data_IF_335963473805
#
_entry.id   IF_335963473805
#
_cell.length_a   1.000
_cell.length_b   1.000
_cell.length_c   1.000
_cell.angle_alpha   90.00
_cell.angle_beta   90.00
_cell.angle_gamma   90.00
#
_symmetry.space_group_name_H-M   'P 1'
#
loop_
_entity.id
_entity.type
_entity.pdbx_description
1 polymer ?
#
# COMPACT_ATOMS: atom_id res chain seq x y z
N UNK A 1 21.09 -8.42 -8.10
CA UNK A 1 20.89 -7.60 -9.34
C UNK A 1 19.65 -7.51 -10.14
N UNK A 2 19.14 -6.84 -11.45
CA UNK A 2 18.46 -6.55 -12.14
C UNK A 2 18.48 -6.81 -13.51
N UNK A 3 18.14 -7.85 -14.39
CA UNK A 3 18.72 -7.88 -15.47
C UNK A 3 17.58 -7.38 -16.77
N UNK A 4 17.53 -6.26 -16.77
CA UNK A 4 16.16 -6.00 -18.05
C UNK A 4 16.79 -6.43 -19.39
N UNK A 5 15.53 -7.48 -19.86
CA UNK A 5 15.51 -8.30 -21.64
C UNK A 5 15.33 -6.50 -22.42
N UNK A 6 15.40 -7.18 -23.27
CA UNK A 6 15.52 -5.75 -24.54
C UNK A 6 14.15 -5.74 -24.52
N UNK A 7 13.35 -5.10 -25.62
CA UNK A 7 12.08 -4.85 -25.60
C UNK A 7 11.35 -6.28 -26.97
N UNK A 8 10.56 -6.29 -26.43
CA UNK A 8 9.91 -7.81 -27.20
C UNK A 8 10.26 -9.13 -27.17
N UNK A 9 11.70 -9.31 -25.95
CA UNK A 9 12.44 -10.88 -25.70
C UNK A 9 11.18 -11.47 -25.79
N UNK A 10 11.69 -12.08 -26.41
CA UNK A 10 10.53 -13.65 -26.28
C UNK A 10 10.86 -14.78 -25.42
N UNK A 11 9.80 -15.68 -25.30
CA UNK A 11 9.64 -16.54 -24.36
C UNK A 11 11.16 -17.38 -23.66
N UNK A 12 11.25 -17.70 -24.88
CA UNK A 12 12.53 -18.56 -24.77
C UNK A 12 13.90 -18.36 -24.64
N UNK A 13 13.93 -16.93 -24.98
CA UNK A 13 15.15 -15.76 -24.82
C UNK A 13 15.11 -15.50 -23.33
N UNK A 14 14.35 -15.65 -22.61
CA UNK A 14 13.54 -14.98 -21.17
C UNK A 14 14.13 -16.56 -20.32
N UNK A 15 13.44 -17.62 -20.55
CA UNK A 15 13.79 -18.50 -19.98
C UNK A 15 15.30 -19.30 -19.65
N UNK A 16 16.39 -18.82 -21.21
CA UNK A 16 17.56 -18.82 -21.38
C UNK A 16 18.48 -17.94 -20.23
N UNK A 17 18.04 -16.80 -20.27
CA UNK A 17 18.42 -15.95 -19.32
C UNK A 17 18.50 -16.44 -17.52
N UNK A 18 17.14 -16.99 -17.53
CA UNK A 18 17.04 -17.41 -16.13
C UNK A 18 17.81 -18.66 -15.43
N UNK A 19 17.60 -19.63 -16.57
CA UNK A 19 18.40 -20.76 -16.72
C UNK A 19 19.61 -20.31 -16.45
N UNK A 20 20.72 -20.09 -17.20
CA UNK A 20 21.97 -19.13 -16.53
C UNK A 20 22.08 -18.65 -15.29
N UNK A 21 21.17 -17.51 -14.77
CA UNK A 21 21.06 -17.22 -13.78
C UNK A 21 20.94 -18.68 -12.71
N UNK A 22 20.03 -19.32 -12.51
CA UNK A 22 20.22 -20.89 -12.05
C UNK A 22 21.39 -21.57 -11.78
N UNK A 23 22.23 -21.70 -12.80
CA UNK A 23 22.97 -22.30 -12.85
C UNK A 23 24.27 -21.95 -12.18
N UNK A 24 24.57 -20.26 -12.03
CA UNK A 24 25.20 -19.70 -10.95
C UNK A 24 24.56 -19.80 -9.57
N UNK A 25 23.33 -20.63 -9.15
CA UNK A 25 23.05 -20.52 -7.97
C UNK A 25 22.17 -19.56 -7.30
N UNK A 26 21.74 -18.96 -8.09
CA UNK A 26 20.35 -17.56 -7.92
C UNK A 26 19.40 -17.96 -8.34
N UNK A 27 18.05 -17.56 -7.41
CA UNK A 27 16.83 -17.28 -7.77
C UNK A 27 16.65 -16.31 -9.13
N UNK A 28 15.47 -16.49 -9.57
CA UNK A 28 14.65 -16.00 -10.52
C UNK A 28 13.26 -15.45 -10.34
N UNK A 29 13.27 -14.23 -10.11
CA UNK A 29 11.70 -13.62 -10.16
C UNK A 29 11.51 -12.65 -11.71
N UNK A 30 10.82 -12.93 -12.33
CA UNK A 30 10.65 -11.94 -13.30
C UNK A 30 9.15 -11.37 -13.29
N UNK A 31 9.27 -10.29 -13.83
CA UNK A 31 8.05 -9.11 -13.78
C UNK A 31 8.10 -8.62 -15.29
N UNK A 32 6.60 -9.08 -15.92
CA UNK A 32 6.82 -8.96 -16.93
C UNK A 32 5.85 -7.28 -16.84
N UNK A 33 6.50 -6.93 -18.04
CA UNK A 33 5.92 -5.70 -18.19
C UNK A 33 5.15 -5.49 -19.43
N UNK A 34 4.39 -4.32 -19.76
CA UNK A 34 3.86 -4.37 -20.95
C UNK A 34 4.22 -4.38 -22.56
N UNK A 35 6.22 -3.98 -21.89
CA UNK A 35 6.93 -3.78 -23.38
C UNK A 35 8.37 -4.26 -22.77
N UNK A 36 8.22 -4.76 -22.13
CA UNK A 36 9.60 -5.25 -21.37
C UNK A 36 9.69 -6.13 -20.19
N UNK A 37 10.21 -7.36 -20.10
CA UNK A 37 10.19 -8.17 -19.03
C UNK A 37 11.51 -7.93 -18.02
N UNK A 38 11.90 -7.90 -16.86
CA UNK A 38 12.68 -7.45 -15.94
C UNK A 38 12.99 -8.81 -14.64
N UNK A 39 14.23 -8.98 -14.90
CA UNK A 39 14.57 -10.14 -13.59
C UNK A 39 14.91 -9.55 -12.74
N UNK A 40 14.92 -10.04 -11.59
CA UNK A 40 14.94 -9.55 -10.02
C UNK A 40 15.90 -11.04 -10.14
N UNK A 41 17.19 -11.18 -9.44
CA UNK A 41 18.18 -12.14 -8.95
C UNK A 41 18.37 -11.87 -7.40
N UNK A 42 18.35 -13.00 -6.54
CA UNK A 42 18.31 -13.03 -5.42
C UNK A 42 19.15 -14.22 -5.20
N UNK A 43 19.71 -13.69 -4.17
CA UNK A 43 21.15 -14.93 -3.58
C UNK A 43 21.86 -14.51 -2.74
N UNK A 44 23.17 -15.01 -2.08
CA UNK A 44 23.85 -15.11 -1.39
C UNK A 44 25.39 -14.91 -2.02
N UNK A 45 26.53 -13.95 -1.89
CA UNK A 45 27.89 -14.46 -2.92
C UNK A 45 28.11 -13.18 -3.87
N UNK A 46 29.21 -13.48 -4.49
CA UNK A 46 29.45 -12.51 -5.22
C UNK A 46 29.09 -12.46 -6.76
N UNK A 47 28.00 -11.67 -7.27
CA UNK A 47 27.15 -11.62 -8.63
C UNK A 47 28.10 -11.53 -9.76
N UNK A 48 29.32 -11.32 -9.38
CA UNK A 48 30.58 -10.57 -10.85
C UNK A 48 30.38 -11.28 -11.75
N UNK A 49 30.75 -12.82 -11.92
CA UNK A 49 30.84 -14.02 -12.51
C UNK A 49 29.71 -13.67 -13.23
N UNK A 50 28.41 -14.21 -12.48
CA UNK A 50 26.99 -14.15 -12.94
C UNK A 50 26.98 -12.66 -14.10
N UNK A 51 26.85 -11.50 -13.29
CA UNK A 51 26.69 -10.13 -14.36
C UNK A 51 27.37 -10.35 -15.75
N UNK A 52 29.01 -10.58 -15.59
CA UNK A 52 29.72 -10.54 -16.81
C UNK A 52 29.18 -11.54 -17.78
N UNK A 53 28.90 -12.91 -17.45
CA UNK A 53 27.95 -13.83 -18.20
C UNK A 53 26.87 -13.43 -18.58
N UNK A 54 26.05 -13.04 -18.17
CA UNK A 54 24.68 -12.72 -18.78
C UNK A 54 24.74 -11.30 -19.53
N UNK A 55 24.86 -10.38 -18.53
CA UNK A 55 25.79 -9.17 -20.03
C UNK A 55 26.05 -9.36 -21.49
N UNK A 56 26.97 -10.41 -21.52
CA UNK A 56 27.38 -11.23 -22.33
C UNK A 56 26.25 -11.95 -23.50
N UNK A 57 25.08 -12.04 -22.75
CA UNK A 57 23.66 -12.81 -23.60
C UNK A 57 22.94 -11.58 -24.24
N UNK A 58 22.73 -11.62 -25.65
CA UNK A 58 22.73 -10.97 -26.84
C UNK A 58 20.98 -10.61 -26.50
N UNK A 59 20.11 -11.26 -25.96
CA UNK A 59 18.43 -10.46 -25.49
C UNK A 59 18.35 -9.69 -24.69
N UNK A 60 20.14 -9.56 -23.36
CA UNK A 60 19.72 -8.81 -22.11
C UNK A 60 20.17 -7.27 -22.89
N UNK A 61 19.50 -6.60 -22.18
CA UNK A 61 20.02 -4.80 -22.28
C UNK A 61 20.83 -4.14 -21.18
N UNK A 62 20.39 -4.76 -20.33
CA UNK A 62 21.67 -4.12 -19.26
C UNK A 62 21.23 -4.91 -17.74
N UNK A 63 22.42 -5.17 -16.87
CA UNK A 63 22.17 -5.49 -16.27
C UNK A 63 22.86 -4.75 -14.64
N UNK A 64 22.02 -4.80 -13.77
CA UNK A 64 22.54 -3.60 -12.70
C UNK A 64 22.40 -3.89 -11.07
N UNK A 65 23.64 -3.98 -10.90
CA UNK A 65 23.56 -4.41 -9.50
C UNK A 65 23.03 -3.25 -8.72
N UNK A 66 21.80 -3.98 -7.70
CA UNK A 66 21.50 -3.35 -6.58
C UNK A 66 21.94 -3.21 -5.27
N UNK A 67 22.41 -2.11 -4.84
CA UNK A 67 23.45 -2.08 -3.50
C UNK A 67 22.49 -1.88 -2.56
N UNK A 68 20.67 -1.35 -2.43
CA UNK A 68 20.26 -1.31 -1.27
C UNK A 68 19.56 -2.84 -0.85
N UNK A 69 19.31 -2.76 0.35
CA UNK A 69 19.01 -4.09 0.88
C UNK A 69 17.76 -4.69 0.72
N UNK A 70 16.32 -4.18 0.08
CA UNK A 70 16.06 -4.33 -0.87
C UNK A 70 15.95 -3.90 -2.01
N UNK A 71 15.04 -4.74 -3.18
CA UNK A 71 15.65 -5.57 -4.30
C UNK A 71 14.18 -5.08 -5.09
N UNK A 72 12.91 -6.04 -5.12
CA UNK A 72 12.24 -6.10 -6.05
C UNK A 72 11.01 -4.40 -5.56
N UNK A 73 11.05 -4.22 -4.35
CA UNK A 73 10.90 -2.68 -4.25
C UNK A 73 11.29 -1.33 -4.72
N UNK A 74 12.68 -1.54 -5.05
CA UNK A 74 13.49 -0.30 -5.20
C UNK A 74 13.17 -0.03 -6.94
N UNK A 75 13.35 1.33 -6.92
CA UNK A 75 13.27 1.92 -8.33
C UNK A 75 14.19 1.59 -9.15
N UNK A 76 15.06 1.13 -8.67
CA UNK A 76 16.21 0.49 -9.75
C UNK A 76 15.89 -0.57 -10.06
N UNK A 77 14.69 -1.40 -9.64
CA UNK A 77 14.11 -2.34 -10.59
C UNK A 77 12.83 -2.18 -11.06
N UNK A 78 12.46 -1.24 -10.90
CA UNK A 78 11.42 -0.70 -11.80
C UNK A 78 11.04 0.50 -11.70
N UNK A 79 11.36 1.51 -12.82
CA UNK A 79 11.80 3.34 -12.61
C UNK A 79 10.09 3.83 -12.89
N UNK A 80 9.24 2.51 -13.70
CA UNK A 80 8.55 3.50 -13.82
C UNK A 80 7.07 2.85 -12.27
N UNK A 81 6.14 4.01 -11.99
CA UNK A 81 5.12 3.67 -10.74
C UNK A 81 3.72 2.38 -10.76
N UNK A 82 4.15 1.32 -9.81
CA UNK A 82 3.30 0.28 -9.82
C UNK A 82 1.84 0.61 -9.84
N UNK A 83 0.93 0.08 -10.61
CA UNK A 83 -0.34 1.01 -10.63
C UNK A 83 -1.07 -0.66 -10.06
N UNK A 84 -1.63 -0.15 -8.88
CA UNK A 84 -2.59 -1.23 -8.67
C UNK A 84 -3.94 -0.86 -8.65
N UNK A 85 -4.72 -2.14 -9.68
CA UNK A 85 -5.73 -2.21 -10.13
C UNK A 85 -6.66 -3.03 -9.35
N UNK A 86 -7.77 -2.39 -8.71
CA UNK A 86 -8.79 -2.66 -7.60
C UNK A 86 -10.32 -2.31 -7.52
N UNK A 87 -10.95 -3.31 -8.46
CA UNK A 87 -12.42 -3.33 -8.33
C UNK A 87 -12.66 -1.62 -9.47
N UNK A 88 -12.07 -1.65 -10.36
CA UNK A 88 -12.29 -0.52 -11.60
C UNK A 88 -11.59 0.83 -11.02
N UNK A 89 -10.90 1.11 -9.82
CA UNK A 89 -10.23 1.86 -9.53
C UNK A 89 -8.30 1.60 -9.33
N UNK A 90 -7.79 2.62 -9.68
CA UNK A 90 -6.17 2.28 -9.80
C UNK A 90 -5.09 3.43 -8.97
N UNK A 91 -5.19 2.45 -8.22
CA UNK A 91 -4.03 2.91 -7.20
C UNK A 91 -2.41 3.25 -7.56
N UNK A 92 -1.93 4.25 -7.22
CA UNK A 92 -0.18 4.67 -8.10
C UNK A 92 -0.85 5.06 -9.42
N UNK A 93 -1.89 5.50 -9.91
CA UNK A 93 -2.17 5.88 -11.23
C UNK A 93 -2.51 6.99 -11.24
N UNK A 94 -3.43 7.75 -12.42
CA UNK A 94 -3.21 9.07 -12.23
C UNK A 94 -4.41 9.51 -11.83
N UNK A 95 -5.20 8.47 -11.01
CA UNK A 95 -6.25 9.28 -10.42
C UNK A 95 -6.02 9.06 -8.52
N UNK A 96 -6.04 10.55 -8.24
CA UNK A 96 -5.87 10.09 -6.46
C UNK A 96 -7.00 9.35 -5.65
N UNK A 97 -6.75 8.58 -4.87
CA UNK A 97 -7.17 7.88 -4.17
C UNK A 97 -7.99 8.04 -2.76
N UNK A 98 -9.50 7.66 -2.31
CA UNK A 98 -9.61 8.14 -1.14
C UNK A 98 -10.50 6.92 -0.60
N UNK A 99 -9.65 6.28 0.29
CA UNK A 99 -10.17 5.22 1.19
C UNK A 99 -10.77 5.52 2.36
N UNK A 100 -12.34 5.43 3.06
CA UNK A 100 -12.79 5.81 3.86
C UNK A 100 -13.69 5.29 4.61
N UNK A 101 -14.29 4.99 6.27
CA UNK A 101 -14.83 4.19 6.36
C UNK A 101 -14.77 3.95 8.04
N UNK A 102 -15.05 3.44 8.75
CA UNK A 102 -15.52 3.38 10.38
C UNK A 102 -13.89 2.10 10.59
N UNK A 103 -13.38 2.74 12.22
CA UNK A 103 -12.28 2.11 12.67
C UNK A 103 -12.80 0.28 12.61
N UNK A 104 -14.29 0.36 13.27
CA UNK A 104 -14.64 -0.72 13.71
C UNK A 104 -15.57 -1.33 12.58
N UNK A 105 -16.10 -2.52 12.22
CA UNK A 105 -17.69 -2.70 11.97
C UNK A 105 -17.77 -3.08 13.12
N UNK A 106 -19.41 -2.69 13.55
CA UNK A 106 -20.12 -2.53 14.72
C UNK A 106 -21.40 -2.95 14.90
N UNK A 107 -21.90 -3.08 13.78
CA UNK A 107 -23.25 -3.53 13.42
C UNK A 107 -23.64 -3.53 11.67
N UNK A 108 -24.99 -4.13 11.05
CA UNK A 108 -25.12 -3.90 10.27
C UNK A 108 -25.66 -2.31 9.47
N UNK A 109 -26.38 -2.09 10.72
CA UNK A 109 -26.50 -0.41 10.64
C UNK A 109 -25.78 0.77 10.48
N UNK A 110 -24.65 0.32 11.07
CA UNK A 110 -23.64 1.40 11.05
C UNK A 110 -22.10 1.83 10.06
N UNK A 111 -22.44 0.55 9.78
CA UNK A 111 -21.19 0.43 8.55
C UNK A 111 -22.01 0.51 7.02
N UNK A 112 -23.24 -0.15 6.79
CA UNK A 112 -24.23 0.19 5.60
C UNK A 112 -24.19 2.26 5.47
N UNK A 113 -24.70 3.14 6.80
CA UNK A 113 -24.60 4.07 6.88
C UNK A 113 -23.44 4.93 6.71
N UNK A 114 -22.54 4.09 6.76
CA UNK A 114 -20.62 4.57 6.59
C UNK A 114 -20.40 4.54 5.08
N UNK A 115 -20.69 3.19 4.55
CA UNK A 115 -20.70 3.15 3.26
C UNK A 115 -21.25 3.68 2.13
N UNK A 116 -23.07 4.00 2.37
CA UNK A 116 -23.47 4.88 1.57
C UNK A 116 -22.97 6.38 1.50
N UNK A 117 -22.85 7.13 2.60
CA UNK A 117 -22.40 8.30 2.89
C UNK A 117 -20.75 8.44 2.34
N UNK A 118 -19.94 7.72 2.95
CA UNK A 118 -18.66 7.80 1.84
C UNK A 118 -18.56 7.41 0.52
N UNK A 119 -19.24 6.29 0.16
CA UNK A 119 -19.55 6.62 -1.44
C UNK A 119 -19.75 7.76 -2.05
N UNK A 120 -21.18 7.84 -1.17
CA UNK A 120 -21.82 9.32 -2.07
C UNK A 120 -20.56 10.69 -1.81
N UNK A 121 -19.79 10.93 -0.90
CA UNK A 121 -18.39 12.07 -0.68
C UNK A 121 -17.24 11.50 -1.63
N UNK A 122 -17.61 10.81 -2.70
CA UNK A 122 -16.48 10.26 -3.52
C UNK A 122 -15.49 9.37 -3.02
N UNK A 123 -15.22 8.71 -2.12
CA UNK A 123 -14.35 7.14 -2.04
C UNK A 123 -14.34 6.77 -2.48
N UNK A 124 -13.27 6.00 -2.90
CA UNK A 124 -13.36 4.80 -3.95
C UNK A 124 -12.96 3.41 -3.11
N UNK A 125 -13.03 3.32 -2.14
CA UNK A 125 -12.91 2.07 -1.09
C UNK A 125 -13.43 2.37 0.46
N UNK A 126 -14.37 1.52 0.57
CA UNK A 126 -14.57 0.95 2.25
C UNK A 126 -13.62 0.72 2.76
N UNK A 127 -12.90 1.28 3.90
CA UNK A 127 -12.14 0.47 4.77
C UNK A 127 -13.29 0.38 6.39
N UNK A 128 -12.61 -0.55 6.69
CA UNK A 128 -13.73 -1.04 8.00
C UNK A 128 -12.71 -2.33 8.50
N UNK A 129 -12.30 -2.49 9.85
CA UNK A 129 -11.67 -3.60 10.30
C UNK A 129 -13.03 -4.68 11.32
N UNK A 130 -12.98 -5.84 10.24
CA UNK A 130 -13.58 -6.74 10.87
C UNK A 130 -13.16 -7.41 12.62
N UNK A 131 -11.42 -7.69 12.56
CA UNK A 131 -10.77 -7.65 13.12
C UNK A 131 -10.33 -6.32 13.99
N UNK A 132 -9.59 -6.15 15.59
CA UNK A 132 -9.12 -5.73 16.38
C UNK A 132 -8.47 -6.02 16.81
N UNK A 133 -7.18 -5.47 16.73
CA UNK A 133 -5.85 -5.43 17.47
C UNK A 133 -6.28 -4.81 18.93
N UNK A 134 -6.65 -5.44 19.90
CA UNK A 134 -6.59 -4.18 21.41
C UNK A 134 -5.24 -4.68 21.77
N UNK A 135 -4.96 -3.54 22.84
CA UNK A 135 -4.07 -3.39 24.04
C UNK A 135 -4.70 -4.13 25.16
N UNK A 136 -5.74 -3.86 25.74
CA UNK A 136 -6.67 -4.58 26.53
C UNK A 136 -7.61 -5.51 26.11
N UNK A 137 -7.40 -7.20 26.69
CA UNK A 137 -8.35 -7.59 26.50
C UNK A 137 -10.00 -7.71 26.47
N UNK A 138 -9.90 -6.75 27.43
CA UNK A 138 -11.38 -6.47 27.39
C UNK A 138 -12.28 -5.31 26.89
N UNK A 139 -11.27 -4.58 25.73
CA UNK A 139 -11.79 -4.01 25.04
C UNK A 139 -12.61 -4.74 23.45
N UNK A 140 -13.67 -4.19 23.02
CA UNK A 140 -13.94 -4.85 21.49
C UNK A 140 -13.41 -5.26 20.53
N UNK A 141 -12.88 -6.89 20.34
CA UNK A 141 -12.39 -7.39 19.69
C UNK A 141 -12.39 -7.70 18.05
N UNK A 142 -13.50 -6.98 17.86
CA UNK A 142 -14.19 -6.94 16.15
C UNK A 142 -15.54 -8.12 16.19
N UNK A 143 -15.90 -7.59 15.11
CA UNK A 143 -17.06 -8.85 14.63
C UNK A 143 -16.93 -10.12 14.04
N UNK A 144 -15.41 -10.13 13.51
CA UNK A 144 -14.68 -11.34 13.35
C UNK A 144 -15.09 -11.90 11.67
N UNK A 145 -15.44 -12.92 11.35
CA UNK A 145 -16.51 -13.16 10.19
C UNK A 145 -17.63 -12.90 9.78
N UNK A 146 -18.48 -12.48 10.81
CA UNK A 146 -19.58 -11.54 10.61
C UNK A 146 -19.59 -10.02 10.52
N UNK A 147 -18.16 -9.59 11.20
CA UNK A 147 -17.88 -8.29 10.46
C UNK A 147 -17.28 -8.31 9.12
N UNK A 148 -16.83 -9.69 8.09
CA UNK A 148 -16.00 -9.81 7.02
C UNK A 148 -18.05 -9.62 5.96
N UNK A 149 -18.57 -10.42 6.59
CA UNK A 149 -19.99 -10.51 5.62
C UNK A 149 -20.67 -9.33 5.37
N UNK A 150 -20.57 -8.19 6.83
CA UNK A 150 -21.52 -7.17 7.14
C UNK A 150 -20.63 -6.26 6.07
N UNK A 151 -19.49 -5.88 5.88
CA UNK A 151 -18.57 -5.73 4.33
C UNK A 151 -18.43 -5.83 3.23
N UNK A 152 -18.86 -7.32 2.64
CA UNK A 152 -19.64 -7.61 1.72
C UNK A 152 -20.73 -7.45 1.02
N UNK A 153 -21.87 -7.22 2.29
CA UNK A 153 -23.26 -6.83 2.28
C UNK A 153 -22.90 -4.79 1.91
N UNK A 154 -22.30 -3.92 2.58
CA UNK A 154 -21.54 -3.07 1.83
C UNK A 154 -21.14 -2.46 0.39
N UNK A 155 -20.33 -3.60 0.15
CA UNK A 155 -19.85 -3.74 -1.17
C UNK A 155 -20.40 -3.62 -2.38
N UNK A 156 -21.97 -4.77 -2.13
CA UNK A 156 -22.36 -5.16 -2.95
C UNK A 156 -23.70 -3.78 -3.24
N UNK A 157 -24.12 -3.32 -1.86
CA UNK A 157 -24.95 -2.22 -2.17
C UNK A 157 -24.19 -0.67 -2.51
N UNK A 158 -22.96 -0.59 -2.84
CA UNK A 158 -22.27 0.80 -2.48
C UNK A 158 -21.31 0.43 -4.21
N UNK A 159 -21.09 -0.45 -4.55
CA UNK A 159 -20.03 -1.29 -5.47
C UNK A 159 -18.44 -0.52 -4.80
N UNK A 160 -18.33 -0.17 -3.85
CA UNK A 160 -16.72 0.13 -3.22
C UNK A 160 -15.92 -1.12 -3.01
N UNK A 161 -15.19 -1.23 -3.20
CA UNK A 161 -14.15 -1.73 -3.24
C UNK A 161 -13.64 -2.09 -1.92
N UNK A 162 -13.21 -3.57 -1.18
CA UNK A 162 -13.25 -3.26 0.54
C UNK A 162 -11.50 -3.58 0.75
N UNK A 163 -11.27 -2.87 1.72
CA UNK A 163 -9.91 -2.79 2.57
C UNK A 163 -10.18 -3.32 4.08
N UNK A 164 -10.05 -4.21 4.79
CA UNK A 164 -9.61 -4.80 5.82
C UNK A 164 -8.55 -5.18 6.25
N UNK A 165 -8.25 -5.17 7.84
CA UNK A 165 -7.32 -5.38 8.71
C UNK A 165 -6.68 -7.05 8.56
N UNK A 166 -6.10 -7.92 8.15
CA UNK A 166 -5.62 -8.79 8.69
C UNK A 166 -4.68 -8.93 9.78
N UNK A 167 -4.67 -9.92 10.70
CA UNK A 167 -3.73 -9.88 11.73
C UNK A 167 -3.08 -11.01 11.99
N UNK A 168 -3.63 -12.37 11.40
CA UNK A 168 -2.75 -13.46 11.61
C UNK A 168 -2.22 -13.91 10.60
N UNK A 169 -1.44 -14.72 9.91
CA UNK A 169 -1.38 -15.79 8.87
C UNK A 169 -2.32 -16.85 8.41
N UNK A 170 -3.03 -17.02 9.74
CA UNK A 170 -3.95 -17.94 9.53
C UNK A 170 -5.43 -17.54 9.11
N UNK A 171 -5.31 -16.41 9.29
CA UNK A 171 -6.48 -15.59 8.77
C UNK A 171 -6.76 -15.03 7.37
N UNK A 172 -5.75 -15.17 6.71
CA UNK A 172 -5.44 -14.88 5.15
C UNK A 172 -6.41 -15.14 4.16
N UNK A 173 -6.64 -16.27 4.40
CA UNK A 173 -7.38 -17.09 3.42
C UNK A 173 -8.86 -16.91 3.54
N UNK A 174 -9.05 -17.13 5.18
CA UNK A 174 -10.95 -16.38 5.22
C UNK A 174 -10.57 -14.83 4.76
N UNK A 175 -9.94 -13.91 5.22
CA UNK A 175 -10.00 -12.08 5.15
C UNK A 175 -10.06 -12.02 3.38
N UNK A 176 -9.28 -13.06 2.98
CA UNK A 176 -9.19 -13.15 1.42
C UNK A 176 -10.44 -13.32 0.42
N UNK A 177 -11.27 -13.88 1.35
CA UNK A 177 -12.68 -14.45 0.32
C UNK A 177 -13.85 -13.12 0.40
N UNK A 178 -13.25 -12.18 1.42
CA UNK A 178 -14.10 -11.09 1.35
C UNK A 178 -13.86 -9.53 0.90
N UNK A 179 -12.10 -9.57 1.42
CA UNK A 179 -11.64 -8.25 1.15
C UNK A 179 -10.85 -8.47 -0.59
N UNK A 180 -10.56 -6.93 -0.84
CA UNK A 180 -10.10 -6.54 -1.90
C UNK A 180 -8.74 -6.27 -1.73
N UNK A 181 -8.54 -5.76 -0.82
CA UNK A 181 -7.23 -5.21 -0.18
C UNK A 181 -7.08 -5.41 1.10
N UNK A 182 -5.89 -6.14 1.09
CA UNK A 182 -5.35 -6.74 2.61
C UNK A 182 -4.72 -5.60 3.45
N UNK A 183 -5.25 -5.52 4.71
CA UNK A 183 -4.44 -4.06 5.73
C UNK A 183 -3.48 -5.17 6.34
N UNK A 184 -2.41 -4.50 6.74
CA UNK A 184 -1.47 -5.27 7.53
C UNK A 184 -1.23 -3.73 8.54
N UNK A 185 -1.80 -3.79 9.66
CA UNK A 185 -1.55 -2.75 10.42
C UNK A 185 -0.18 -2.66 11.14
N UNK A 186 0.08 -1.34 11.45
CA UNK A 186 1.66 -1.04 11.99
C UNK A 186 2.17 -1.71 12.86
N UNK A 187 1.27 -2.62 13.61
CA UNK A 187 1.46 -3.54 15.31
C UNK A 187 2.09 -4.60 14.43
N UNK A 188 1.75 -5.29 12.81
CA UNK A 188 2.15 -6.21 12.37
C UNK A 188 3.25 -6.10 11.55
N UNK A 189 3.54 -4.62 11.19
CA UNK A 189 4.62 -4.30 10.11
C UNK A 189 5.93 -5.61 9.53
N UNK A 190 6.00 -5.95 10.67
CA UNK A 190 7.22 -6.93 10.97
C UNK A 190 6.82 -8.05 11.33
N UNK A 191 5.60 -8.57 11.27
CA UNK A 191 5.24 -9.75 11.56
C UNK A 191 6.13 -10.43 10.02
N UNK A 192 6.66 -11.16 10.11
CA UNK A 192 7.53 -11.91 8.69
C UNK A 192 6.24 -13.16 8.40
N UNK A 193 5.42 -13.65 9.25
CA UNK A 193 4.93 -14.69 8.69
C UNK A 193 3.92 -14.88 8.18
N UNK A 194 3.31 -13.61 9.00
CA UNK A 194 2.26 -12.92 8.17
C UNK A 194 2.15 -12.50 6.59
N UNK A 195 3.60 -11.33 6.83
CA UNK A 195 3.69 -10.45 5.13
C UNK A 195 4.25 -11.89 4.25
N UNK A 196 4.84 -13.45 4.28
CA UNK A 196 5.08 -14.02 3.52
C UNK A 196 3.86 -14.84 3.49
N UNK A 197 2.80 -15.16 3.88
CA UNK A 197 1.44 -15.79 4.10
C UNK A 197 0.78 -14.41 2.35
N UNK A 198 0.64 -13.40 2.79
CA UNK A 198 0.24 -11.92 2.18
C UNK A 198 0.90 -12.09 0.77
N UNK A 199 2.28 -12.18 1.53
CA UNK A 199 3.04 -12.42 -0.65
C UNK A 199 2.64 -14.00 -0.96
N UNK A 200 1.38 -14.49 -1.05
CA UNK A 200 0.88 -15.94 -1.88
C UNK A 200 -0.90 -16.13 -1.27
N UNK A 201 -1.30 -14.29 -1.28
CA UNK A 201 -2.90 -14.43 -1.04
C UNK A 201 -3.44 -14.05 -2.31
N UNK A 202 -2.71 -13.57 -3.50
CA UNK A 202 -3.13 -13.09 -4.73
C UNK A 202 -4.21 -11.71 -4.38
N UNK A 203 -4.19 -11.02 -3.73
CA UNK A 203 -4.48 -9.77 -3.11
C UNK A 203 -3.69 -8.50 -2.71
N UNK A 204 -4.13 -8.17 -3.33
CA UNK A 204 -3.15 -6.51 -2.74
C UNK A 204 -3.20 -6.34 -1.42
N UNK A 205 -1.80 -5.59 -1.46
CA UNK A 205 -1.59 -5.26 0.35
C UNK A 205 -1.66 -4.04 0.70
N UNK A 206 -2.25 -3.25 1.76
CA UNK A 206 -1.83 -1.84 2.17
C UNK A 206 -0.96 -2.30 3.77
N UNK A 207 0.53 -1.90 3.06
CA UNK A 207 1.25 -1.87 4.55
C UNK A 207 1.33 -0.85 5.03
N UNK A 208 1.03 -0.29 6.51
CA UNK A 208 1.04 0.53 7.20
C UNK A 208 2.54 0.12 8.04
N UNK A 209 3.26 1.70 8.44
CA UNK A 209 4.30 1.78 8.67
C UNK A 209 3.91 1.83 9.73
N UNK A 210 5.51 0.88 10.66
CA UNK A 210 5.12 0.73 12.16
C UNK A 210 5.58 2.11 13.26
N UNK A 211 4.92 1.72 14.45
CA UNK A 211 4.97 3.11 15.14
C UNK A 211 6.62 3.67 15.56
N UNK A 212 7.19 2.97 15.38
CA UNK A 212 9.10 3.56 16.09
C UNK A 212 9.84 2.79 14.39
N UNK A 213 9.33 2.76 13.30
CA UNK A 213 9.60 2.07 12.05
C UNK A 213 10.36 2.81 11.34
N UNK A 214 12.08 3.08 10.61
CA UNK A 214 12.35 3.48 9.99
C UNK A 214 11.44 3.60 7.97
N UNK A 215 12.24 4.26 7.59
CA UNK A 215 11.49 3.79 5.57
C UNK A 215 12.12 2.82 5.29
N UNK A 216 13.25 2.51 5.78
CA UNK A 216 14.15 1.14 5.63
C UNK A 216 13.42 0.20 5.74
N UNK A 217 12.89 0.23 7.50
CA UNK A 217 12.41 -1.01 7.75
C UNK A 217 10.74 -1.76 7.11
N UNK A 218 10.60 0.05 6.87
CA UNK A 218 9.19 -0.34 5.84
C UNK A 218 9.18 -0.85 4.73
N UNK A 219 10.21 -0.34 3.72
CA UNK A 219 10.51 -1.14 2.36
C UNK A 219 11.06 -2.38 2.75
N UNK A 220 12.17 -3.24 3.77
CA UNK A 220 12.44 -4.60 4.13
C UNK A 220 10.77 -5.21 4.32
N UNK A 221 10.10 -4.35 4.66
CA UNK A 221 9.00 -5.38 5.22
C UNK A 221 7.62 -5.63 3.77
N UNK A 222 7.72 -4.12 2.97
CA UNK A 222 7.10 -4.76 1.75
C UNK A 222 7.94 -5.68 1.01
N UNK A 223 9.53 -5.63 0.70
CA UNK A 223 10.48 -6.82 0.15
C UNK A 223 9.60 -8.03 0.91
N UNK A 224 9.44 -8.65 1.93
CA UNK A 224 9.02 -9.65 2.22
C UNK A 224 8.18 -10.50 1.47
N UNK A 225 6.42 -9.71 1.02
CA UNK A 225 5.50 -9.36 0.56
C UNK A 225 5.71 -9.68 -0.85
N UNK A 226 7.00 -9.03 -1.43
CA UNK A 226 7.26 -8.92 -2.61
C UNK A 226 8.15 -10.55 -3.64
N UNK A 227 8.95 -10.61 -2.08
CA UNK A 227 9.81 -11.83 -2.64
C UNK A 227 9.02 -12.93 -2.29
N UNK A 228 7.55 -12.93 -2.56
CA UNK A 228 6.98 -14.34 -2.28
C UNK A 228 5.94 -14.02 -3.25
N UNK A 229 5.70 -13.18 -3.95
CA UNK A 229 4.75 -13.34 -5.52
C UNK A 229 4.11 -12.46 -5.72
N UNK A 230 4.19 -11.36 -4.42
CA UNK A 230 2.68 -10.85 -4.76
C UNK A 230 3.61 -8.60 -4.71
N UNK A 231 3.49 -8.60 -5.77
CA UNK A 231 4.08 -7.00 -6.22
C UNK A 231 3.04 -6.22 -6.13
N UNK A 232 1.60 -6.50 -5.39
CA UNK A 232 0.82 -5.25 -5.43
C UNK A 232 0.70 -4.97 -3.73
N UNK A 233 1.55 -4.25 -3.48
CA UNK A 233 1.88 -3.67 -2.44
C UNK A 233 1.48 -1.90 -2.10
N UNK A 234 0.95 -1.34 -1.66
CA UNK A 234 0.68 -0.08 -0.90
C UNK A 234 1.27 0.08 0.46
N UNK A 235 2.20 1.25 -0.22
CA UNK A 235 2.61 1.69 1.40
C UNK A 235 2.28 2.79 2.18
N UNK A 236 1.95 2.99 3.19
CA UNK A 236 1.09 3.70 4.11
C UNK A 236 1.79 4.72 5.54
N UNK A 237 2.34 5.62 5.35
CA UNK A 237 2.39 6.59 6.12
C UNK A 237 1.40 7.15 7.03
N UNK A 238 1.45 6.69 8.29
CA UNK A 238 0.55 7.18 8.97
C UNK A 238 1.02 7.74 10.52
N UNK A 239 2.14 8.05 10.59
CA UNK A 239 2.97 8.88 11.90
C UNK A 239 3.61 7.89 12.61
N UNK A 240 4.39 8.25 13.23
CA UNK A 240 5.69 7.31 14.26
C UNK A 240 5.72 7.55 15.54
N UNK A 241 5.79 7.20 16.42
CA UNK A 241 5.86 7.69 17.94
C UNK A 241 7.16 8.53 18.27
N UNK A 242 6.60 9.78 18.67
CA UNK A 242 8.55 10.75 19.23
C UNK A 242 8.08 10.74 20.66
N UNK A 243 9.03 12.07 21.00
CA UNK A 243 8.93 12.63 21.92
C UNK A 243 7.62 13.37 22.32
N UNK A 244 6.82 14.14 20.60
CA UNK A 244 5.71 14.74 21.39
C UNK A 244 4.35 13.97 21.25
N UNK A 245 3.37 14.53 22.14
CA UNK A 245 2.48 14.39 22.52
C UNK A 245 0.78 15.02 22.66
N UNK A 246 1.11 16.00 21.73
CA UNK A 246 -0.08 16.69 21.33
C UNK A 246 -0.88 16.21 20.26
N UNK A 247 -0.40 15.44 19.27
CA UNK A 247 -0.97 14.02 18.54
C UNK A 247 -0.58 13.12 19.23
N UNK A 248 -1.54 11.75 18.78
CA UNK A 248 -1.19 10.66 18.97
C UNK A 248 0.11 10.38 18.73
N UNK A 249 0.61 10.26 17.13
CA UNK A 249 2.08 10.46 16.51
C UNK A 249 2.40 11.81 15.61
N UNK A 250 3.63 11.52 15.59
CA UNK A 250 4.49 12.77 14.62
C UNK A 250 3.91 12.05 13.49
N UNK A 251 3.17 12.57 12.11
CA UNK A 251 3.36 12.58 11.13
C UNK A 251 4.60 13.11 10.74
N UNK A 252 5.46 11.80 9.41
CA UNK A 252 6.47 11.96 8.94
C UNK A 252 6.25 12.00 7.45
N UNK A 253 5.62 13.48 7.22
CA UNK A 253 5.22 13.79 6.06
C UNK A 253 6.28 13.86 4.83
N UNK A 254 7.32 13.88 5.26
CA UNK A 254 8.83 13.93 4.49
C UNK A 254 9.12 12.38 3.87
N UNK A 255 8.69 11.59 4.71
CA UNK A 255 8.04 10.14 4.26
C UNK A 255 8.16 9.66 3.06
N UNK A 256 6.72 10.64 2.50
CA UNK A 256 6.25 10.46 1.25
C UNK A 256 6.75 11.01 0.11
N UNK A 257 7.73 11.84 -0.23
CA UNK A 257 8.62 12.18 -1.25
C UNK A 257 9.81 11.22 -1.21
N UNK A 258 10.42 10.71 -0.10
CA UNK A 258 11.43 10.33 0.06
C UNK A 258 11.33 8.53 -0.22
N UNK A 259 10.28 8.31 -0.03
CA UNK A 259 9.56 6.57 -0.64
C UNK A 259 9.51 7.09 -2.09
N UNK A 260 9.04 8.05 -2.75
CA UNK A 260 8.78 8.03 -4.07
C UNK A 260 9.67 8.15 -4.81
N UNK A 261 11.06 8.42 -4.43
CA UNK A 261 12.40 7.90 -4.74
C UNK A 261 13.40 7.13 -4.39
N UNK A 262 12.94 6.54 -3.46
CA UNK A 262 13.58 4.48 -3.11
C UNK A 262 12.53 3.74 -3.90
N UNK A 263 11.29 3.60 -3.62
CA UNK A 263 10.37 2.83 -4.34
C UNK A 263 9.44 3.29 -5.48
N UNK A 264 9.18 2.10 -6.47
CA UNK A 264 8.09 2.12 -7.16
C UNK A 264 6.65 1.70 -6.81
N UNK A 265 6.19 1.78 -5.64
CA UNK A 265 5.40 0.94 -4.77
C UNK A 265 4.24 2.49 -4.31
N UNK A 266 3.40 2.12 -4.83
CA UNK A 266 2.41 3.31 -4.08
C UNK A 266 1.83 4.43 -2.74
N UNK A 267 2.48 4.75 -2.04
CA UNK A 267 2.43 5.43 -1.14
C UNK A 267 1.24 6.64 -1.12
N UNK A 268 0.24 5.90 0.26
CA UNK A 268 -0.73 6.96 0.54
C UNK A 268 -0.66 7.37 2.41
N UNK A 269 -1.30 8.10 2.77
CA UNK A 269 -1.47 8.73 4.04
C UNK A 269 -2.35 8.29 4.69
N UNK A 270 -2.30 8.24 6.25
CA UNK A 270 -3.44 8.15 7.12
C UNK A 270 -3.53 9.44 7.88
N UNK A 271 -4.14 10.05 7.46
CA UNK A 271 -4.31 11.24 8.54
C UNK A 271 -4.77 11.41 9.84
N UNK A 272 -5.96 10.69 10.26
CA UNK A 272 -6.61 10.05 11.18
C UNK A 272 -5.76 9.33 12.45
N UNK A 273 -4.57 8.19 11.74
CA UNK A 273 -3.47 7.75 12.86
C UNK A 273 -2.43 8.45 13.17
N UNK A 274 -2.79 9.19 12.01
CA UNK A 274 -0.69 9.92 12.58
C UNK A 274 -1.31 11.36 13.80
N UNK A 275 -2.01 12.00 13.59
CA UNK A 275 -2.70 13.28 14.08
C UNK A 275 -3.78 12.84 15.28
N UNK A 276 -4.46 11.29 15.16
CA UNK A 276 -5.15 11.13 16.72
C UNK A 276 -6.53 12.04 16.90
N UNK A 277 -6.73 13.44 16.17
CA UNK A 277 -7.80 14.10 16.24
C UNK A 277 -8.37 14.72 15.23
N UNK A 278 -10.06 14.32 15.29
CA UNK A 278 -10.60 14.85 14.63
C UNK A 278 -9.88 16.01 13.43
N UNK A 279 -10.20 17.64 14.31
CA UNK A 279 -10.03 18.51 13.75
C UNK A 279 -8.75 19.06 12.65
N UNK A 280 -7.92 17.96 12.77
CA UNK A 280 -6.79 17.74 12.06
C UNK A 280 -6.26 17.52 10.80
N UNK A 281 -7.72 15.93 10.63
CA UNK A 281 -7.36 15.44 9.50
C UNK A 281 -7.64 15.69 8.44
N UNK A 282 -8.79 17.25 8.01
CA UNK A 282 -8.90 17.75 6.87
C UNK A 282 -7.16 18.46 6.37
N UNK A 283 -6.72 19.23 7.53
CA UNK A 283 -5.41 19.92 7.50
C UNK A 283 -4.25 19.03 6.57
N UNK A 284 -3.67 17.97 7.55
CA UNK A 284 -3.37 16.93 7.12
C UNK A 284 -3.76 16.11 5.84
N UNK A 285 -4.51 16.01 5.81
CA UNK A 285 -5.42 15.57 4.24
C UNK A 285 -4.34 16.30 3.08
N UNK A 286 -5.27 18.01 2.84
CA UNK A 286 -4.18 18.42 2.18
C UNK A 286 -2.84 18.48 2.26
N UNK A 287 -2.56 18.16 3.20
CA UNK A 287 -1.22 18.39 3.15
C UNK A 287 -0.65 17.08 2.61
N UNK A 288 -1.21 15.86 2.56
CA UNK A 288 -0.49 14.86 1.81
C UNK A 288 -0.86 14.92 0.22
N UNK A 289 -2.13 15.43 -0.10
CA UNK A 289 -2.17 15.54 -1.97
C UNK A 289 -0.80 16.23 -2.21
N UNK A 290 -0.94 17.72 -1.40
CA UNK A 290 0.23 18.46 -1.57
C UNK A 290 1.65 17.88 -2.24
N UNK A 291 2.05 16.77 -0.90
CA UNK A 291 3.38 16.30 -0.90
C UNK A 291 3.54 14.90 -1.96
N UNK A 292 2.30 14.58 -2.85
CA UNK A 292 2.52 14.05 -3.53
C UNK A 292 1.87 12.20 -3.35
N UNK A 293 1.05 12.13 -2.07
CA UNK A 293 0.69 11.13 -2.00
C UNK A 293 -0.13 10.81 -2.79
N UNK A 294 -0.25 9.02 -3.17
CA UNK A 294 -1.15 8.78 -4.07
C UNK A 294 -2.12 8.40 -3.70
N UNK A 295 -2.97 8.66 -2.83
CA UNK A 295 -4.02 8.35 -1.74
C UNK A 295 -4.17 8.69 -0.12
N UNK A 296 -4.80 8.69 0.41
CA UNK A 296 -5.71 8.85 1.61
C UNK A 296 -5.81 7.37 1.98
N UNK A 297 -6.01 7.08 3.61
CA UNK A 297 -7.01 6.32 3.85
C UNK A 297 -7.22 7.01 5.94
N UNK A 298 -8.70 7.18 5.53
CA UNK A 298 -9.66 8.11 6.23
C UNK A 298 -10.69 7.35 7.44
N UNK A 299 -10.36 7.46 8.39
CA UNK A 299 -11.35 6.85 9.70
C UNK A 299 -12.73 8.29 9.52
N UNK A 300 -13.94 7.28 8.98
CA UNK A 300 -14.96 8.09 9.40
C UNK A 300 -16.32 6.61 9.70
N UNK A 301 -17.04 7.69 10.95
CA UNK A 301 -18.17 6.76 11.49
C UNK A 301 -19.71 8.04 10.89
N UNK A 302 -20.69 7.05 11.34
CA UNK A 302 -21.51 7.93 11.49
C UNK A 302 -21.85 9.06 12.69
N UNK A 303 -21.72 8.13 13.32
CA UNK A 303 -22.03 9.20 15.01
C UNK A 303 -20.46 8.95 15.83
N UNK A 304 -19.89 9.61 15.83
CA UNK A 304 -18.24 9.39 15.90
C UNK A 304 -18.01 9.20 17.55
N UNK A 305 -18.80 9.79 18.11
CA UNK A 305 -18.80 9.67 19.63
C UNK A 305 -19.69 8.45 20.03
N UNK A 306 -19.90 7.76 19.40
CA UNK A 306 -20.69 6.22 19.23
C UNK A 306 -19.64 5.12 19.05
N UNK A 307 -18.87 5.59 18.74
CA UNK A 307 -17.89 4.71 18.27
C UNK A 307 -17.27 3.42 18.76
N UNK A 308 -17.27 2.29 18.85
CA UNK A 308 -16.11 1.21 20.08
C UNK A 308 -14.91 1.22 19.65
N UNK A 309 -14.67 2.19 18.64
CA UNK A 309 -13.10 2.41 18.67
C UNK A 309 -12.47 3.71 17.60
N UNK A 310 -11.58 4.45 18.54
CA UNK A 310 -11.00 5.79 17.76
C UNK A 310 -11.86 6.52 17.43
N UNK A 311 -12.84 7.10 17.71
CA UNK A 311 -14.05 8.08 17.49
C UNK A 311 -13.58 9.30 17.20
N UNK A 312 -12.26 9.54 18.21
CA UNK A 312 -11.97 11.16 18.50
C UNK A 312 -11.37 11.28 17.43
N UNK A 313 -10.84 10.41 16.36
CA UNK A 313 -9.59 10.93 15.16
C UNK A 313 -10.61 10.62 14.14
N UNK A 314 -12.28 9.79 13.69
CA UNK A 314 -12.98 9.72 12.70
C UNK A 314 -13.47 10.84 12.84
N UNK A 315 -13.96 11.33 11.65
CA UNK A 315 -14.79 12.71 10.95
C UNK A 315 -16.25 11.64 11.24
N UNK A 316 -16.95 12.77 11.24
CA UNK A 316 -18.57 12.67 10.89
C UNK A 316 -18.65 12.45 9.16
N UNK A 317 -20.02 12.04 8.88
CA UNK A 317 -20.44 11.79 7.65
C UNK A 317 -20.09 13.23 6.98
N UNK A 318 -20.79 14.39 7.40
CA UNK A 318 -20.50 15.47 6.85
C UNK A 318 -19.69 16.36 6.91
N UNK A 319 -18.77 16.07 7.96
CA UNK A 319 -16.76 16.46 7.80
C UNK A 319 -16.41 15.60 6.34
N UNK A 320 -16.77 14.69 6.30
CA UNK A 320 -15.78 13.88 5.03
C UNK A 320 -16.28 14.32 3.79
N UNK A 321 -17.76 14.49 3.96
CA UNK A 321 -18.12 15.48 2.03
C UNK A 321 -17.39 17.04 2.50
N UNK A 322 -17.41 17.77 3.61
CA UNK A 322 -16.68 18.77 3.41
C UNK A 322 -15.27 18.39 3.18
N UNK A 323 -14.58 17.95 3.61
CA UNK A 323 -13.21 17.25 3.47
C UNK A 323 -12.83 16.75 2.00
N UNK A 324 -13.85 16.05 1.47
CA UNK A 324 -13.46 16.15 0.37
C UNK A 324 -13.72 17.05 -0.84
N UNK A 325 -14.81 17.74 -0.61
CA UNK A 325 -15.05 18.74 -1.37
C UNK A 325 -13.82 20.09 -1.35
N UNK A 326 -13.26 20.15 -0.28
CA UNK A 326 -11.93 20.67 0.36
C UNK A 326 -10.67 20.64 0.02
N UNK A 327 -10.92 19.38 -0.66
CA UNK A 327 -9.46 18.96 -1.05
C UNK A 327 -9.75 18.66 -2.49
N UNK A 328 -10.57 18.87 -3.81
CA UNK A 328 -10.87 19.44 -5.00
C UNK A 328 -9.80 20.17 -5.84
N UNK A 329 -9.14 21.41 -4.93
CA UNK A 329 -8.69 21.66 -6.20
C UNK A 329 -6.72 22.01 -5.73
N UNK A 330 -6.57 20.86 -4.69
CA UNK A 330 -5.38 20.68 -4.24
C UNK A 330 -5.31 18.63 -5.16
N UNK A 331 -6.20 18.12 -5.57
CA UNK A 331 -6.91 16.98 -6.61
C UNK A 331 -6.03 17.05 -7.97
N UNK A 332 -6.70 18.58 -8.03
CA UNK A 332 -6.79 19.20 -9.06
C UNK A 332 -5.30 19.53 -10.17
N UNK A 333 -4.43 20.21 -8.79
CA UNK A 333 -2.92 20.28 -9.10
C UNK A 333 -1.73 19.66 -8.83
N UNK A 334 -2.56 18.56 -8.17
CA UNK A 334 -1.71 16.78 -8.04
C UNK A 334 -2.02 16.45 -9.38
N UNK A 335 -3.38 16.55 -10.07
CA UNK A 335 -3.00 15.73 -11.14
C UNK A 335 -2.57 16.63 -12.74
N UNK A 336 -2.32 17.68 -12.36
CA UNK A 336 -1.22 18.90 -13.23
C UNK A 336 0.59 18.38 -13.15
N UNK A 337 0.28 18.49 -12.03
CA UNK A 337 1.81 18.27 -11.49
C UNK A 337 2.30 16.44 -12.18
N UNK A 338 1.68 15.60 -12.23
CA UNK A 338 1.86 14.19 -12.43
C UNK A 338 1.84 14.25 -14.14
N UNK A 339 1.02 14.77 -15.02
CA UNK A 339 1.16 15.04 -16.58
C UNK A 339 1.91 15.82 -17.19
N UNK A 340 3.03 16.66 -16.60
CA UNK A 340 4.12 17.50 -16.45
C UNK A 340 5.13 16.87 -16.86
N UNK A 341 5.67 16.80 -18.15
CA UNK A 341 7.21 16.11 -18.06
C UNK A 341 8.19 16.14 -16.70
N UNK A 342 8.29 15.46 -16.63
CA UNK A 342 9.86 15.57 -15.47
C UNK A 342 10.81 16.39 -16.10
N UNK A 343 10.90 17.79 -15.38
CA UNK A 343 11.79 18.66 -15.90
C UNK A 343 13.45 18.08 -15.43
N UNK A 344 13.38 17.00 -14.34
CA UNK A 344 14.34 16.03 -13.81
C UNK A 344 15.11 15.54 -14.57
N UNK A 345 15.28 15.55 -15.91
CA UNK A 345 16.36 14.11 -16.19
C UNK A 345 17.65 15.18 -16.80
N UNK A 346 17.79 16.00 -16.67
CA UNK A 346 19.15 16.46 -17.07
C UNK A 346 20.24 17.19 -16.40
N UNK A 347 21.02 16.23 -15.32
CA UNK A 347 22.64 16.81 -14.92
C UNK A 347 23.07 15.53 -14.34
#
# INVERSE_FOLDING_TARGET
MIISMRLHAKREEIDEVRKQVEHFGYKVHSIEGEERVVIGVVGVGDVTACMESIEAMPQVENVVRISAPYKFVSKEFRPGKTRIKVNGTEIGGDEFVVMAGPCSVESEKQIMQAAEGVAKAGAKMLRGGAFKPRTSPYDFQGMEEEGLKLLQKAKQATGLAIITEVMTDRDVDLVALYADVMQVGARNMQNFMLLKALGKCGRPVLLKRGLSSTVKELLMSAEYITAHGNSDVILCERGIRTFETVTRNTCDIAAIPALNELTHLPVILDPSHATGKRSLVPALSRAGVAIGADGLIVEVHPAPEKAFSDGAQSLDLAQFQKMMKDLEPYIQLWNESRKAPSAVAAN
#
